data_IF_937035912563
#
_entry.id   IF_937035912563
#
_cell.length_a   1.000
_cell.length_b   1.000
_cell.length_c   1.000
_cell.angle_alpha   90.00
_cell.angle_beta   90.00
_cell.angle_gamma   90.00
#
_symmetry.space_group_name_H-M   'P 1'
#
loop_
_entity.id
_entity.type
_entity.pdbx_description
1 polymer ?
#
# COMPACT_ATOMS: atom_id res chain seq x y z
N UNK A 1 -57.70 24.17 -24.09
CA UNK A 1 -58.02 25.10 -22.92
C UNK A 1 -58.78 24.26 -22.41
N UNK A 2 -58.08 23.37 -21.10
CA UNK A 2 -56.95 24.13 -20.40
C UNK A 2 -56.47 22.74 -19.48
N UNK A 3 -55.19 22.56 -20.07
CA UNK A 3 -53.84 23.06 -18.93
C UNK A 3 -54.12 23.76 -17.86
N UNK A 4 -53.84 22.47 -17.49
CA UNK A 4 -53.67 22.25 -15.74
C UNK A 4 -52.53 21.13 -15.24
N UNK A 5 -51.22 21.80 -15.07
CA UNK A 5 -50.26 21.66 -14.18
C UNK A 5 -49.81 19.93 -14.64
N UNK A 6 -48.64 20.01 -15.68
CA UNK A 6 -47.83 18.90 -15.56
C UNK A 6 -46.25 18.86 -15.01
N UNK A 7 -46.54 20.51 -14.37
CA UNK A 7 -45.37 20.64 -14.24
C UNK A 7 -44.74 21.39 -12.46
N UNK A 8 -45.20 20.88 -11.44
CA UNK A 8 -44.97 20.98 -10.39
C UNK A 8 -44.63 20.06 -8.98
N UNK A 9 -44.37 19.20 -9.21
CA UNK A 9 -43.42 18.03 -8.52
C UNK A 9 -42.46 19.12 -7.98
N UNK A 10 -42.85 19.83 -7.20
CA UNK A 10 -41.79 20.76 -6.29
C UNK A 10 -40.21 19.96 -5.34
N UNK A 11 -39.30 20.35 -5.57
CA UNK A 11 -37.90 19.59 -4.78
C UNK A 11 -38.88 19.62 -3.24
N UNK A 12 -39.77 20.54 -2.96
CA UNK A 12 -40.24 20.50 -1.53
C UNK A 12 -41.40 19.65 -0.99
N UNK A 13 -42.07 18.93 -1.94
CA UNK A 13 -43.27 17.86 -1.98
C UNK A 13 -42.16 16.49 -1.56
N UNK A 14 -40.83 16.93 -2.89
CA UNK A 14 -39.78 15.25 -2.76
C UNK A 14 -39.54 15.17 -1.11
N UNK A 15 -39.04 16.12 -0.76
CA UNK A 15 -38.68 16.24 0.92
C UNK A 15 -39.18 16.43 2.21
N UNK A 16 -40.96 16.71 1.51
CA UNK A 16 -41.77 16.62 2.78
C UNK A 16 -42.10 15.04 2.61
N UNK A 17 -42.21 14.02 1.89
CA UNK A 17 -42.44 12.86 1.19
C UNK A 17 -41.54 11.61 1.68
N UNK A 18 -40.34 12.41 1.37
CA UNK A 18 -38.61 11.53 1.87
C UNK A 18 -38.95 11.80 3.69
N UNK A 19 -39.29 12.95 4.60
CA UNK A 19 -39.13 13.00 5.52
C UNK A 19 -40.33 11.81 6.27
N UNK A 20 -41.62 11.92 5.41
CA UNK A 20 -42.12 10.90 6.47
C UNK A 20 -41.83 9.28 5.64
N UNK A 21 -41.32 9.27 5.06
CA UNK A 21 -40.95 7.36 4.31
C UNK A 21 -39.65 7.87 3.96
N UNK A 22 -38.57 7.42 4.65
CA UNK A 22 -37.25 7.60 4.27
C UNK A 22 -37.11 6.69 2.39
N UNK A 23 -37.51 5.86 2.16
CA UNK A 23 -37.56 5.15 1.19
C UNK A 23 -38.12 5.54 0.12
N UNK A 24 -38.55 6.67 0.05
CA UNK A 24 -39.51 7.49 -1.06
C UNK A 24 -38.01 7.70 -1.64
N UNK A 25 -36.52 8.24 -1.41
CA UNK A 25 -35.76 8.53 -1.68
C UNK A 25 -35.23 8.14 -3.02
N UNK A 26 -35.92 6.87 -3.15
CA UNK A 26 -35.15 5.73 -4.47
C UNK A 26 -36.43 6.58 -5.78
N UNK A 27 -37.59 7.12 -5.32
CA UNK A 27 -38.12 7.71 -6.36
C UNK A 27 -37.82 8.99 -6.61
N UNK A 28 -36.78 9.78 -6.06
CA UNK A 28 -36.39 10.90 -5.94
C UNK A 28 -35.43 11.46 -7.29
N UNK A 29 -35.20 11.86 -8.40
CA UNK A 29 -34.41 12.07 -9.70
C UNK A 29 -32.91 12.61 -8.64
N UNK A 30 -31.97 12.01 -9.69
CA UNK A 30 -30.79 12.26 -8.56
C UNK A 30 -30.13 13.71 -8.74
N UNK A 31 -31.07 14.87 -9.83
CA UNK A 31 -30.02 16.15 -10.09
C UNK A 31 -31.45 16.95 -8.85
N UNK A 32 -32.31 16.46 -8.14
CA UNK A 32 -33.28 16.82 -7.24
C UNK A 32 -33.02 16.25 -5.72
N UNK A 33 -31.62 15.56 -5.45
CA UNK A 33 -31.66 14.94 -4.62
C UNK A 33 -30.91 15.74 -3.92
N UNK A 34 -30.68 16.13 -2.59
CA UNK A 34 -30.23 17.10 -1.54
C UNK A 34 -29.61 16.51 -0.05
N UNK A 35 -28.02 16.90 -0.10
CA UNK A 35 -27.14 16.11 1.30
C UNK A 35 -28.78 16.32 2.46
N UNK A 36 -29.28 16.78 2.59
CA UNK A 36 -30.19 17.17 3.83
C UNK A 36 -31.46 16.21 3.67
N UNK A 37 -31.82 16.18 2.45
CA UNK A 37 -33.38 15.42 1.83
C UNK A 37 -32.37 13.50 2.18
N UNK A 38 -31.25 13.68 1.74
CA UNK A 38 -30.19 11.76 1.88
C UNK A 38 -30.40 11.73 3.43
N UNK A 39 -29.86 12.56 4.27
CA UNK A 39 -30.07 12.71 5.75
C UNK A 39 -30.70 12.41 6.28
N UNK A 40 -32.20 13.33 6.29
CA UNK A 40 -33.79 12.97 6.57
C UNK A 40 -34.08 11.21 6.25
N UNK A 41 -33.79 11.04 5.23
CA UNK A 41 -34.19 9.73 4.51
C UNK A 41 -33.76 8.99 5.37
N UNK A 42 -32.57 8.87 5.77
CA UNK A 42 -31.63 7.95 6.86
C UNK A 42 -32.10 7.45 8.05
N UNK A 43 -32.37 9.15 8.72
CA UNK A 43 -33.15 9.14 9.80
C UNK A 43 -34.65 8.41 9.84
N UNK A 44 -35.19 8.95 9.02
CA UNK A 44 -36.49 8.42 8.89
C UNK A 44 -36.79 6.85 8.59
N UNK A 45 -35.43 6.51 8.45
CA UNK A 45 -35.53 4.84 7.93
C UNK A 45 -34.65 4.18 9.05
N UNK A 46 -34.28 4.73 10.27
CA UNK A 46 -33.38 3.89 11.26
C UNK A 46 -33.99 2.96 12.47
N UNK A 47 -35.58 2.72 12.29
CA UNK A 47 -36.17 2.08 12.45
C UNK A 47 -36.61 0.61 12.39
N UNK A 48 -36.31 0.60 10.60
CA UNK A 48 -36.55 -0.75 10.15
C UNK A 48 -35.40 -1.72 10.07
N UNK A 49 -34.41 -1.26 11.15
CA UNK A 49 -32.90 -2.82 11.43
C UNK A 49 -32.81 -2.97 9.58
N UNK A 50 -32.10 -3.83 9.82
CA UNK A 50 -30.68 -3.99 8.55
C UNK A 50 -31.83 -3.32 6.74
N UNK A 51 -32.71 -3.45 6.66
CA UNK A 51 -33.33 -2.71 5.69
C UNK A 51 -32.79 -1.26 5.09
N UNK A 52 -32.23 -0.76 5.97
CA UNK A 52 -32.11 0.72 6.15
C UNK A 52 -30.55 0.63 5.18
N UNK A 53 -29.47 -0.03 5.17
CA UNK A 53 -28.16 -0.49 4.42
C UNK A 53 -28.44 0.25 2.96
N UNK A 54 -29.75 -0.39 2.81
CA UNK A 54 -30.18 -0.71 1.13
C UNK A 54 -30.57 1.29 0.60
N UNK A 55 -30.24 1.85 1.55
CA UNK A 55 -30.88 2.81 1.00
C UNK A 55 -29.36 4.03 1.02
N UNK A 56 -28.27 3.08 1.36
CA UNK A 56 -27.22 4.07 0.92
C UNK A 56 -26.59 4.03 -0.92
N UNK A 57 -27.60 2.97 -1.58
CA UNK A 57 -27.65 2.91 -3.03
C UNK A 57 -28.40 4.11 -3.40
N UNK A 58 -29.09 4.88 -2.49
CA UNK A 58 -29.80 5.75 -3.39
C UNK A 58 -28.83 7.07 -3.30
N UNK A 59 -28.05 7.16 -2.36
CA UNK A 59 -27.15 8.70 -1.84
C UNK A 59 -26.00 8.43 -2.88
N UNK A 60 -26.20 9.80 -3.63
CA UNK A 60 -25.03 10.07 -4.30
C UNK A 60 -24.36 11.16 -3.95
N UNK A 61 -24.26 11.36 -2.36
CA UNK A 61 -23.26 12.71 -1.94
C UNK A 61 -22.59 11.43 -0.47
N UNK A 62 -20.87 11.80 -1.40
CA UNK A 62 -19.99 10.99 -0.43
C UNK A 62 -20.22 11.27 0.96
N UNK A 63 -20.18 12.38 1.34
CA UNK A 63 -20.14 13.06 2.84
C UNK A 63 -21.49 12.44 3.76
N UNK A 64 -22.76 12.12 3.21
CA UNK A 64 -23.39 11.72 3.80
C UNK A 64 -23.39 10.60 3.92
N UNK A 65 -22.85 9.72 2.84
CA UNK A 65 -22.56 7.88 2.93
C UNK A 65 -21.06 8.23 4.24
N UNK A 66 -20.57 9.02 3.96
CA UNK A 66 -19.35 8.30 5.24
C UNK A 66 -19.86 8.98 6.68
N UNK A 67 -20.79 9.77 6.87
CA UNK A 67 -21.55 10.49 8.02
C UNK A 67 -22.19 8.58 8.71
N UNK A 68 -22.60 8.39 7.47
CA UNK A 68 -23.83 6.61 7.37
C UNK A 68 -22.94 6.25 8.10
N UNK A 69 -21.39 5.96 7.16
CA UNK A 69 -20.62 4.67 7.83
C UNK A 69 -20.26 4.85 9.36
N UNK A 70 -19.77 6.19 9.57
CA UNK A 70 -19.02 6.79 10.26
C UNK A 70 -20.23 6.29 11.95
N UNK A 71 -21.45 6.14 11.23
CA UNK A 71 -22.37 5.93 12.49
C UNK A 71 -22.71 4.75 12.78
N UNK A 72 -22.89 3.91 12.00
CA UNK A 72 -22.88 2.53 11.78
C UNK A 72 -21.64 1.27 12.48
N UNK A 73 -20.69 1.44 11.23
CA UNK A 73 -19.52 1.25 11.82
C UNK A 73 -18.91 1.53 13.42
N UNK A 74 -18.80 2.88 13.49
CA UNK A 74 -19.01 3.70 14.71
C UNK A 74 -19.46 2.88 16.45
N UNK A 75 -20.66 2.79 16.09
CA UNK A 75 -21.47 2.53 17.09
C UNK A 75 -21.50 0.86 16.97
N UNK A 76 -20.46 -0.13 16.16
CA UNK A 76 -20.66 -1.54 16.30
C UNK A 76 -21.92 -2.03 15.76
N UNK A 77 -22.53 -1.16 14.95
CA UNK A 77 -23.97 -1.76 14.76
C UNK A 77 -24.10 -2.76 13.43
N UNK A 78 -22.90 -2.70 12.64
CA UNK A 78 -22.76 -2.94 11.28
C UNK A 78 -21.31 -3.47 10.87
N UNK A 79 -20.70 -4.65 10.51
CA UNK A 79 -19.29 -4.35 9.58
C UNK A 79 -19.55 -2.96 8.83
N UNK A 80 -17.88 -3.25 8.42
CA UNK A 80 -17.63 -1.74 7.50
C UNK A 80 -17.54 -2.40 6.60
N UNK A 81 -17.26 -3.17 5.91
CA UNK A 81 -17.50 -3.98 4.30
C UNK A 81 -18.96 -4.19 4.22
N UNK A 82 -19.55 -4.60 4.61
CA UNK A 82 -21.16 -4.96 5.01
C UNK A 82 -22.02 -3.22 4.50
N UNK A 83 -21.24 -2.11 5.50
CA UNK A 83 -22.30 -1.17 5.12
C UNK A 83 -21.19 -0.44 3.77
N UNK A 84 -20.03 -0.08 3.54
CA UNK A 84 -19.18 0.38 2.69
C UNK A 84 -19.99 -0.66 0.78
N UNK A 85 -20.58 -1.57 1.14
CA UNK A 85 -20.73 -2.41 -0.14
C UNK A 85 -21.81 -2.20 -0.78
N UNK A 86 -23.36 -1.49 -0.20
CA UNK A 86 -24.12 -0.68 0.18
C UNK A 86 -24.20 0.61 -0.82
N UNK A 87 -23.03 1.39 -1.12
CA UNK A 87 -22.60 2.80 -1.32
C UNK A 87 -22.51 2.26 -3.09
N UNK A 88 -23.21 2.88 -3.90
CA UNK A 88 -22.35 3.13 -5.12
C UNK A 88 -21.19 3.12 -5.58
N UNK A 89 -20.61 2.54 -6.33
CA UNK A 89 -18.57 2.88 -6.24
C UNK A 89 -18.49 4.06 -7.14
N UNK A 90 -19.82 4.98 -7.76
CA UNK A 90 -19.44 5.94 -8.32
C UNK A 90 -19.10 7.19 -6.95
N UNK A 91 -19.90 6.78 -5.97
CA UNK A 91 -19.71 8.01 -4.57
C UNK A 91 -18.36 7.72 -3.89
N UNK A 92 -17.90 6.97 -3.97
CA UNK A 92 -16.63 6.76 -3.48
C UNK A 92 -15.33 8.05 -3.80
N UNK A 93 -15.10 8.79 -2.45
CA UNK A 93 -13.91 9.77 -3.00
C UNK A 93 -12.80 9.06 -2.52
N UNK A 94 -11.83 10.18 -2.43
CA UNK A 94 -10.50 9.74 -2.10
C UNK A 94 -10.29 10.00 -0.41
N UNK A 95 -11.24 10.36 0.23
CA UNK A 95 -10.93 10.44 1.71
C UNK A 95 -11.61 9.27 2.33
N UNK A 96 -12.94 8.77 1.55
CA UNK A 96 -13.69 7.56 2.14
C UNK A 96 -12.69 6.29 1.62
N UNK A 97 -12.23 6.43 0.55
CA UNK A 97 -11.26 5.51 0.57
C UNK A 97 -10.18 5.03 1.19
N UNK A 98 -9.21 6.32 1.56
CA UNK A 98 -8.56 6.30 2.91
C UNK A 98 -9.24 5.56 3.80
N UNK A 99 -10.14 6.25 4.87
CA UNK A 99 -10.40 5.72 5.64
C UNK A 99 -11.06 4.19 5.79
N UNK A 100 -11.71 3.76 4.54
CA UNK A 100 -12.01 2.60 4.58
C UNK A 100 -10.73 1.23 4.64
N UNK A 101 -9.64 1.74 3.59
CA UNK A 101 -8.92 1.09 3.17
C UNK A 101 -7.89 0.62 4.50
N UNK A 102 -8.16 1.73 6.01
CA UNK A 102 -7.13 1.86 6.80
C UNK A 102 -7.77 0.90 7.91
N UNK A 103 -9.40 1.23 7.93
CA UNK A 103 -9.69 0.60 9.29
C UNK A 103 -9.87 -1.77 8.49
N UNK A 104 -10.17 -1.40 7.08
CA UNK A 104 -10.57 -2.86 6.91
C UNK A 104 -10.14 -2.77 5.24
N UNK A 105 -8.77 -3.37 5.30
CA UNK A 105 -8.50 -3.42 3.49
C UNK A 105 -9.10 -4.38 2.74
N UNK A 106 -10.22 -5.57 3.10
CA UNK A 106 -11.05 -5.83 2.41
C UNK A 106 -11.90 -4.52 1.66
N UNK A 107 -12.00 -3.90 2.07
CA UNK A 107 -12.70 -2.54 1.37
C UNK A 107 -12.32 -1.87 0.13
N UNK A 108 -10.75 -2.10 -0.54
CA UNK A 108 -9.99 -1.58 -1.80
C UNK A 108 -10.71 -2.44 -3.10
N UNK A 109 -11.73 -3.75 -2.69
CA UNK A 109 -12.34 -4.00 -3.77
C UNK A 109 -13.61 -3.35 -4.07
N UNK A 110 -14.04 -2.88 -3.07
CA UNK A 110 -15.16 -2.31 -3.53
C UNK A 110 -14.93 -0.57 -4.18
N UNK A 111 -14.01 -0.36 -4.39
CA UNK A 111 -13.27 1.17 -5.27
C UNK A 111 -12.99 0.75 -6.25
N UNK A 112 -13.48 1.99 -7.40
CA UNK A 112 -13.14 1.85 -8.75
C UNK A 112 -11.35 2.50 -8.74
N UNK A 113 -11.00 1.47 -9.62
CA UNK A 113 -9.47 1.73 -10.36
C UNK A 113 -9.26 2.90 -10.45
N UNK A 114 -9.47 4.23 -10.64
CA UNK A 114 -8.74 5.52 -10.58
C UNK A 114 -8.87 5.86 -8.67
N UNK A 115 -9.38 4.80 -7.84
CA UNK A 115 -9.19 5.23 -6.26
C UNK A 115 -8.21 4.27 -6.23
N UNK A 116 -7.66 3.42 -6.49
CA UNK A 116 -6.85 2.53 -5.95
C UNK A 116 -5.19 3.17 -6.02
N UNK A 117 -4.86 3.74 -5.23
CA UNK A 117 -3.75 4.24 -5.43
C UNK A 117 -2.43 3.72 -4.77
N UNK A 118 -1.13 3.33 -5.12
CA UNK A 118 0.12 2.89 -4.51
C UNK A 118 -0.07 3.10 -2.52
N UNK A 119 -0.62 3.82 -2.16
CA UNK A 119 -0.59 4.18 -0.50
C UNK A 119 -2.03 3.68 -0.33
N UNK A 120 -2.73 3.41 -0.87
CA UNK A 120 -4.16 2.47 -0.70
C UNK A 120 -3.48 0.69 -0.47
N UNK A 121 -2.51 0.39 -1.40
CA UNK A 121 -2.27 -0.79 -1.70
C UNK A 121 -1.02 -1.11 -0.64
N UNK A 122 -0.44 -0.32 -0.04
CA UNK A 122 0.39 -0.70 1.17
C UNK A 122 -0.21 -0.71 2.16
N UNK A 123 -1.05 0.13 2.64
CA UNK A 123 -2.13 0.29 3.83
C UNK A 123 -3.12 -1.44 3.40
N UNK A 124 -3.76 -1.95 2.70
CA UNK A 124 -4.01 -3.40 2.09
C UNK A 124 -2.64 -3.85 2.80
N UNK A 125 -1.26 -3.94 2.92
CA UNK A 125 -0.73 -5.16 2.88
C UNK A 125 0.00 -5.01 4.40
N UNK A 126 -0.13 -4.06 4.77
CA UNK A 126 -0.25 -3.68 6.41
C UNK A 126 -0.99 -4.26 7.57
N UNK A 127 -2.39 -4.24 6.82
CA UNK A 127 -3.85 -4.40 7.34
C UNK A 127 -3.30 -6.29 7.64
N UNK A 128 -3.84 -6.97 6.82
CA UNK A 128 -3.20 -8.55 6.63
C UNK A 128 -3.19 -9.13 5.78
N UNK A 129 -2.78 -10.66 5.50
CA UNK A 129 -2.85 -11.60 4.50
C UNK A 129 -3.75 -11.46 3.52
N UNK A 130 -5.01 -11.86 4.02
CA UNK A 130 -5.92 -11.53 2.92
C UNK A 130 -6.24 -10.09 2.29
N UNK A 131 -5.97 -8.77 2.48
CA UNK A 131 -6.16 -7.85 2.41
C UNK A 131 -5.08 -7.34 1.07
N UNK A 132 -3.52 -8.05 1.68
CA UNK A 132 -2.53 -7.98 0.86
C UNK A 132 -3.53 -8.63 -0.58
N UNK A 133 -3.44 -10.22 -0.13
CA UNK A 133 -3.71 -10.83 -1.78
C UNK A 133 -5.38 -10.03 -2.64
N UNK A 134 -5.94 -9.49 -1.94
CA UNK A 134 -6.70 -8.51 -2.33
C UNK A 134 -6.33 -7.10 -3.51
N UNK A 135 -5.22 -6.95 -3.39
CA UNK A 135 -4.46 -6.51 -4.06
C UNK A 135 -4.20 -6.49 -5.31
N UNK A 136 -4.70 -5.92 -6.86
CA UNK A 136 -4.39 -6.35 -7.71
C UNK A 136 -3.14 -6.61 -8.53
N UNK A 137 -2.88 -8.23 -9.12
CA UNK A 137 -1.35 -9.01 -8.92
C UNK A 137 -0.53 -7.97 -9.20
N UNK A 138 -0.96 -7.45 -11.00
CA UNK A 138 -0.40 -6.36 -11.35
C UNK A 138 0.35 -5.08 -10.77
N UNK A 139 -0.55 -4.58 -9.83
CA UNK A 139 -0.31 -3.79 -8.91
C UNK A 139 0.05 -3.45 -7.99
N UNK A 140 0.75 -5.08 -7.31
CA UNK A 140 1.45 -5.16 -6.52
C UNK A 140 2.95 -5.08 -5.97
N UNK A 141 3.19 -3.88 -5.42
CA UNK A 141 4.36 -2.64 -5.51
C UNK A 141 5.58 -3.90 -4.98
N UNK A 142 6.52 -3.22 -5.37
CA UNK A 142 7.43 -4.04 -4.66
C UNK A 142 7.63 -3.68 -2.78
N UNK A 143 7.24 -2.24 -2.02
CA UNK A 143 6.95 -1.89 -1.02
C UNK A 143 5.57 -2.85 -0.20
N UNK A 144 4.85 -2.74 -1.07
CA UNK A 144 3.72 -4.19 -0.70
C UNK A 144 3.85 -5.83 -0.56
N UNK A 145 4.85 -5.81 -1.36
CA UNK A 145 5.31 -7.27 -1.62
C UNK A 145 6.86 -7.82 -0.25
N UNK A 146 7.11 -6.49 0.00
CA UNK A 146 7.98 -6.44 1.17
C UNK A 146 7.43 -6.50 2.42
N UNK A 147 6.32 -6.04 2.95
CA UNK A 147 5.70 -5.96 3.67
C UNK A 147 5.26 -7.22 4.38
N UNK A 148 4.29 -7.79 2.82
CA UNK A 148 3.58 -9.33 2.93
C UNK A 148 4.85 -10.33 3.53
N UNK A 149 5.83 -9.99 3.46
CA UNK A 149 6.95 -10.91 3.76
C UNK A 149 7.69 -10.68 4.57
N UNK A 150 7.87 -9.66 5.29
CA UNK A 150 7.99 -9.29 6.68
C UNK A 150 7.10 -9.30 7.74
N UNK A 151 5.47 -9.28 7.27
CA UNK A 151 4.24 -9.37 8.24
C UNK A 151 4.21 -10.84 8.28
N UNK A 152 4.05 -11.77 7.20
CA UNK A 152 3.41 -13.29 6.87
C UNK A 152 4.34 -14.02 5.89
N UNK A 153 5.40 -14.26 6.58
CA UNK A 153 6.53 -14.88 6.23
C UNK A 153 6.08 -16.40 5.60
N UNK A 154 5.41 -17.39 6.60
CA UNK A 154 4.70 -18.53 6.45
C UNK A 154 4.14 -18.52 5.10
N UNK A 155 3.26 -17.41 4.94
CA UNK A 155 2.37 -17.31 3.85
C UNK A 155 3.07 -17.25 2.79
N UNK A 156 3.76 -16.41 2.28
CA UNK A 156 4.76 -15.80 0.99
C UNK A 156 5.30 -17.40 0.91
N UNK A 157 6.03 -18.16 1.72
CA UNK A 157 7.01 -19.20 1.69
C UNK A 157 5.88 -20.56 1.04
N UNK A 158 4.58 -20.43 1.39
CA UNK A 158 3.46 -21.30 0.94
C UNK A 158 2.69 -20.96 -0.31
N UNK A 159 2.78 -19.58 -0.85
CA UNK A 159 2.40 -19.08 -1.89
C UNK A 159 3.32 -18.25 -2.50
N UNK A 160 4.22 -18.23 -3.27
CA UNK A 160 5.23 -18.18 -3.76
C UNK A 160 4.79 -17.18 -5.03
N UNK A 161 3.47 -17.62 -5.54
CA UNK A 161 2.96 -17.37 -6.73
C UNK A 161 2.40 -16.30 -6.62
N UNK A 162 1.94 -15.52 -5.12
CA UNK A 162 1.48 -14.10 -5.22
C UNK A 162 2.25 -13.03 -5.28
N UNK A 163 3.67 -13.31 -5.14
CA UNK A 163 4.79 -12.31 -5.81
C UNK A 163 4.82 -12.24 -7.06
N UNK A 164 4.59 -11.16 -8.17
CA UNK A 164 4.64 -10.16 -8.94
C UNK A 164 6.31 -11.00 -9.61
N UNK A 165 6.00 -11.45 -10.63
CA UNK A 165 7.68 -12.13 -11.30
C UNK A 165 8.50 -10.85 -11.35
N UNK A 166 8.36 -9.65 -11.66
CA UNK A 166 9.47 -8.37 -11.90
C UNK A 166 9.61 -8.13 -10.41
N UNK A 167 8.95 -8.77 -9.40
CA UNK A 167 9.28 -8.25 -7.87
C UNK A 167 10.05 -8.80 -7.65
N UNK A 168 9.53 -10.08 -8.14
CA UNK A 168 10.66 -11.79 -7.38
C UNK A 168 11.95 -11.81 -8.07
N UNK A 169 11.98 -11.31 -9.00
CA UNK A 169 12.98 -11.70 -10.39
C UNK A 169 14.04 -10.66 -10.44
N UNK A 170 13.74 -9.55 -10.20
CA UNK A 170 14.73 -8.13 -10.47
C UNK A 170 15.36 -7.94 -9.61
N UNK A 171 16.45 -7.79 -9.05
CA UNK A 171 17.91 -6.88 -8.06
C UNK A 171 16.78 -5.59 -7.35
N UNK A 172 16.10 -5.81 -6.07
CA UNK A 172 15.06 -4.42 -5.48
C UNK A 172 15.05 -4.88 -4.21
N UNK A 173 15.04 -4.19 -3.43
CA UNK A 173 14.95 -3.81 -1.79
C UNK A 173 14.20 -5.48 -1.05
N UNK A 174 13.19 -5.76 -2.63
CA UNK A 174 12.37 -7.20 -1.86
C UNK A 174 13.71 -8.65 -2.16
N UNK A 175 13.99 -8.57 -3.16
CA UNK A 175 14.49 -9.62 -3.40
C UNK A 175 16.30 -9.80 -2.22
N UNK A 176 16.79 -8.23 -2.29
CA UNK A 176 17.89 -7.97 -1.21
C UNK A 176 17.39 -8.49 0.14
N UNK A 177 16.29 -8.48 0.14
CA UNK A 177 15.67 -8.80 2.00
C UNK A 177 15.65 -10.34 1.91
N UNK A 178 15.56 -11.20 1.03
CA UNK A 178 15.10 -12.53 0.84
C UNK A 178 16.60 -13.00 1.07
N UNK A 179 17.77 -12.41 0.52
CA UNK A 179 18.66 -12.92 0.71
C UNK A 179 19.57 -12.77 1.56
N UNK A 180 19.50 -11.64 2.21
CA UNK A 180 19.95 -11.20 3.60
C UNK A 180 19.66 -12.04 4.36
N UNK A 181 18.83 -12.22 4.62
CA UNK A 181 17.80 -13.07 5.28
C UNK A 181 18.57 -14.47 5.22
N UNK A 182 18.33 -14.68 4.24
CA UNK A 182 18.94 -16.49 3.64
C UNK A 182 20.99 -16.49 4.28
N UNK A 183 21.14 -15.21 4.12
CA UNK A 183 22.76 -15.36 4.25
C UNK A 183 23.00 -15.18 5.81
N UNK A 184 22.36 -14.37 6.26
CA UNK A 184 22.88 -14.14 7.69
C UNK A 184 21.81 -14.87 8.36
N UNK A 185 20.39 -15.30 8.43
CA UNK A 185 19.70 -15.77 9.41
C UNK A 185 18.76 -14.66 9.56
N UNK A 186 18.99 -13.45 10.07
CA UNK A 186 19.02 -12.72 11.09
C UNK A 186 17.14 -11.48 10.15
N UNK A 187 16.34 -11.34 10.76
CA UNK A 187 14.99 -10.66 10.30
C UNK A 187 15.63 -9.17 10.36
N UNK A 188 15.05 -8.44 9.55
CA UNK A 188 15.06 -7.10 9.24
C UNK A 188 13.63 -6.00 9.02
N UNK A 189 13.87 -4.82 9.68
CA UNK A 189 12.91 -4.37 9.00
C UNK A 189 12.74 -3.35 7.68
N UNK A 190 11.55 -2.92 7.38
CA UNK A 190 11.16 -2.25 6.33
C UNK A 190 12.32 -1.18 6.01
N UNK A 191 12.46 -0.66 6.83
CA UNK A 191 12.85 0.91 7.32
C UNK A 191 15.23 0.48 7.04
N UNK A 192 15.74 -0.56 7.63
CA UNK A 192 16.68 -1.04 7.83
C UNK A 192 17.03 -1.95 5.93
N UNK A 193 16.44 -2.43 5.50
CA UNK A 193 16.43 -2.75 4.05
C UNK A 193 16.16 -1.70 2.96
N UNK A 194 15.27 -0.54 3.42
CA UNK A 194 15.20 0.40 2.65
C UNK A 194 16.59 1.44 2.55
N UNK A 195 17.43 1.70 4.03
CA UNK A 195 18.56 2.13 4.11
C UNK A 195 19.74 1.89 3.16
N UNK A 196 19.34 0.50 3.66
CA UNK A 196 20.95 -0.79 3.40
C UNK A 196 20.81 -0.51 1.28
N UNK A 197 19.54 -0.94 0.64
CA UNK A 197 19.34 -0.84 -0.32
C UNK A 197 19.58 0.71 -0.84
N UNK A 198 19.72 1.77 -0.26
CA UNK A 198 19.66 2.91 -0.60
C UNK A 198 21.73 3.21 -0.10
N UNK A 199 22.25 2.37 -0.32
CA UNK A 199 23.71 2.25 0.30
C UNK A 199 23.90 2.54 1.43
N UNK A 200 23.44 2.60 2.94
CA UNK A 200 23.68 2.73 4.17
C UNK A 200 24.25 1.31 4.62
N UNK A 201 25.53 1.56 5.22
CA UNK A 201 26.12 0.66 5.83
C UNK A 201 25.10 -0.41 6.73
N UNK A 202 25.46 -1.46 6.89
CA UNK A 202 24.36 -2.61 7.67
C UNK A 202 25.31 -3.67 8.67
N UNK A 203 25.64 -3.34 9.96
CA UNK A 203 25.67 -4.18 10.81
C UNK A 203 24.39 -5.54 10.82
N UNK A 204 26.04 -6.82 10.39
CA UNK A 204 24.93 -7.82 10.45
C UNK A 204 25.86 -8.91 11.77
N UNK A 205 25.56 -9.53 12.62
CA UNK A 205 25.88 -10.55 13.72
C UNK A 205 26.83 -11.51 12.86
N UNK A 206 26.69 -12.19 11.81
CA UNK A 206 26.81 -13.31 10.89
C UNK A 206 26.49 -13.15 9.48
N UNK A 207 27.50 -13.73 8.56
CA UNK A 207 26.85 -13.41 7.09
C UNK A 207 28.18 -14.50 6.76
N UNK A 208 26.87 -15.60 5.91
CA UNK A 208 27.93 -16.54 5.77
C UNK A 208 28.26 -16.19 4.13
N UNK A 209 29.81 -16.60 3.99
CA UNK A 209 30.12 -16.88 2.83
C UNK A 209 30.71 -17.55 1.88
N UNK A 210 31.41 -17.82 0.52
CA UNK A 210 31.87 -18.81 0.14
C UNK A 210 33.17 -19.85 1.07
N UNK A 211 33.64 -18.92 1.21
CA UNK A 211 34.93 -18.99 2.66
C UNK A 211 34.50 -19.55 4.14
N UNK A 212 33.05 -19.45 4.60
CA UNK A 212 33.12 -19.36 5.92
C UNK A 212 31.60 -18.38 6.24
N UNK A 213 31.58 -18.64 7.84
CA UNK A 213 30.85 -17.53 8.37
C UNK A 213 31.90 -16.59 8.90
N UNK A 214 31.64 -15.21 8.85
CA UNK A 214 32.02 -13.98 9.13
C UNK A 214 30.98 -13.28 10.49
N UNK A 215 31.76 -13.25 11.34
CA UNK A 215 30.80 -12.75 12.26
C UNK A 215 30.93 -11.08 12.70
N UNK A 216 30.23 -10.26 13.04
CA UNK A 216 30.12 -9.15 13.41
C UNK A 216 30.46 -8.01 12.68
N UNK A 217 30.13 -8.23 11.39
CA UNK A 217 30.75 -7.16 10.14
C UNK A 217 29.62 -6.39 9.44
N UNK A 218 30.11 -5.54 8.98
CA UNK A 218 29.67 -3.67 8.21
C UNK A 218 29.54 -4.53 6.90
N UNK A 219 27.87 -4.72 6.55
CA UNK A 219 28.08 -5.14 4.88
C UNK A 219 27.54 -3.63 4.47
N UNK A 220 27.86 -3.77 2.89
CA UNK A 220 27.11 -2.64 1.80
C UNK A 220 26.65 -3.66 0.62
N UNK A 221 25.56 -2.44 0.87
CA UNK A 221 24.83 -3.46 -0.39
C UNK A 221 25.28 -2.37 -1.81
N UNK A 222 26.21 -3.79 -2.80
CA UNK A 222 26.91 -3.58 -4.15
C UNK A 222 26.34 -3.45 -5.27
N UNK A 223 25.31 -2.83 -5.72
CA UNK A 223 23.82 -1.85 -6.41
C UNK A 223 24.53 -2.67 -7.70
N UNK A 224 23.16 -3.05 -8.06
CA UNK A 224 22.89 -3.58 -9.38
C UNK A 224 24.02 -4.62 -10.63
N UNK A 225 25.35 -4.92 -10.12
CA UNK A 225 25.95 -5.71 -11.11
C UNK A 225 26.25 -6.96 -10.62
N UNK A 226 25.91 -7.38 -9.18
CA UNK A 226 26.41 -8.52 -9.12
C UNK A 226 25.00 -8.31 -7.69
N UNK A 227 23.91 -9.65 -7.63
CA UNK A 227 23.15 -10.12 -6.72
C UNK A 227 23.81 -10.21 -5.33
N UNK A 228 24.27 -9.26 -4.78
CA UNK A 228 25.70 -10.20 -3.65
C UNK A 228 25.37 -8.67 -2.48
N UNK A 229 25.89 -9.47 -1.31
CA UNK A 229 26.01 -8.33 -0.47
C UNK A 229 27.78 -8.79 -0.26
N UNK A 230 28.71 -7.52 0.10
CA UNK A 230 29.74 -8.07 0.21
C UNK A 230 30.34 -7.32 1.66
N UNK A 231 31.11 -8.02 2.14
CA UNK A 231 31.74 -7.68 3.80
C UNK A 231 32.86 -6.50 3.31
N UNK A 232 32.71 -5.65 4.47
CA UNK A 232 33.69 -4.68 4.22
C UNK A 232 35.09 -5.37 5.12
N UNK A 233 36.10 -5.29 4.21
CA UNK A 233 37.75 -6.00 4.70
C UNK A 233 37.89 -4.87 5.84
N UNK A 234 38.36 -5.81 7.06
CA UNK A 234 38.79 -4.67 7.56
C UNK A 234 40.21 -4.42 7.25
N UNK A 235 40.70 -3.41 6.92
CA UNK A 235 42.15 -2.96 6.42
C UNK A 235 42.24 -1.11 6.57
N UNK A 236 41.63 -0.91 7.94
CA UNK A 236 42.05 0.14 8.55
C UNK A 236 43.92 -0.36 8.53
N UNK A 237 44.85 0.17 7.20
CA UNK A 237 46.08 -0.28 7.48
C UNK A 237 47.05 1.06 7.17
N UNK A 238 47.40 1.68 7.99
CA UNK A 238 48.15 3.24 7.83
C UNK A 238 48.80 3.29 6.37
N UNK A 239 48.59 4.57 6.04
CA UNK A 239 49.84 5.17 5.13
C UNK A 239 50.76 5.51 5.68
N UNK A 240 51.68 4.42 5.35
CA UNK A 240 52.91 4.32 6.15
C UNK A 240 53.65 4.83 5.16
N UNK A 241 54.50 6.07 5.44
CA UNK A 241 55.31 6.58 4.69
C UNK A 241 56.57 5.71 4.59
N UNK A 242 56.79 5.90 3.02
CA UNK A 242 58.41 5.38 3.06
C UNK A 242 59.14 6.51 2.30
N UNK A 243 60.06 7.74 2.92
CA UNK A 243 60.96 8.22 2.50
C UNK A 243 62.27 7.63 2.40
N UNK A 244 62.80 7.10 1.67
CA UNK A 244 64.09 7.12 1.89
C UNK A 244 65.15 7.11 0.53
N UNK A 245 65.94 7.91 0.13
CA UNK A 245 67.14 8.99 -0.83
C UNK A 245 67.76 7.45 -1.41
N UNK A 246 68.08 7.73 -2.44
CA UNK A 246 69.08 7.82 -3.57
C UNK A 246 70.89 7.12 -3.29
N UNK A 247 70.72 6.23 -4.70
CA UNK A 247 72.12 6.61 -4.93
C UNK A 247 72.44 5.26 -6.42
N UNK A 248 72.70 6.20 -7.70
CA UNK A 248 73.97 5.97 -8.39
C UNK A 248 74.34 4.91 -9.52
N UNK A 249 73.80 4.85 -10.36
CA UNK A 249 74.20 3.66 -11.88
C UNK A 249 74.11 4.15 -13.09
N UNK A 250 74.79 5.19 -13.33
CA UNK A 250 75.40 5.53 -15.20
C UNK A 250 75.79 4.36 -15.78
N UNK A 251 74.85 4.62 -17.13
CA UNK A 251 75.95 4.09 -18.58
C UNK A 251 74.44 4.01 -19.23
N UNK A 252 74.67 4.52 -20.60
CA UNK A 252 74.06 4.74 -21.60
C UNK A 252 74.05 3.46 -22.67
N UNK A 253 74.11 3.95 -24.41
CA UNK A 253 72.90 3.43 -24.91
C UNK A 253 72.89 2.06 -25.95
N UNK A 254 72.26 1.46 -26.09
CA UNK A 254 71.91 0.76 -27.75
C UNK A 254 70.24 0.77 -27.87
N UNK A 255 69.63 1.01 -28.86
CA UNK A 255 69.53 1.20 -30.43
C UNK A 255 68.35 1.26 -31.06
N UNK A 256 68.16 1.97 -32.29
CA UNK A 256 66.87 2.09 -33.01
C UNK A 256 66.57 1.12 -33.43
N UNK A 257 65.23 0.38 -33.90
CA UNK A 257 65.23 -0.18 -35.04
C UNK A 257 63.50 -0.09 -35.00
N UNK A 258 62.28 1.03 -35.67
CA UNK A 258 62.56 1.26 -37.12
C UNK A 258 61.34 2.75 -36.93
#
# INVERSE_FOLDING_TARGET
MKDLCRHECTAERYADTVREFGWSLEHVLEDMKTPEMCRRALEASAELGYGHLALLHHIPFAEVCMEAIRDWYGEGRADLYEVASAIRPEVFDGKMADFLVAEDGRCLSLLLVHLQTPELWRKCAEHNWMSFVMIPWRERSLEACLTAYLNYPGMIHAHPHVVPQPVDSYYNVYSLCRLMEQMTGEKFTCGQMADFYGGKRMAVKCIEVPDGFLKDREVLSTGRKRRSASPLSASGRSRGSRNSKSRNGTTHPRGATE
#
